data_IF_648771854276
#
_entry.id   IF_648771854276
#
_cell.length_a   1.000
_cell.length_b   1.000
_cell.length_c   1.000
_cell.angle_alpha   90.00
_cell.angle_beta   90.00
_cell.angle_gamma   90.00
#
_symmetry.space_group_name_H-M   'P 1'
#
loop_
_entity.id
_entity.type
_entity.pdbx_description
1 polymer ?
#
# COMPACT_ATOMS: atom_id res chain seq x y z
N UNK A 1 16.11 10.55 -55.77
CA UNK A 1 16.61 9.24 -55.06
C UNK A 1 17.20 9.38 -53.55
N UNK A 2 15.86 9.49 -52.40
CA UNK A 2 16.31 9.84 -51.29
C UNK A 2 16.82 8.07 -50.63
N UNK A 3 17.72 8.54 -50.00
CA UNK A 3 18.21 7.41 -49.00
C UNK A 3 17.67 6.98 -47.63
N UNK A 4 17.01 6.18 -47.85
CA UNK A 4 16.54 5.55 -46.31
C UNK A 4 17.39 5.53 -45.35
N UNK A 5 18.11 6.22 -44.28
CA UNK A 5 18.99 5.64 -43.20
C UNK A 5 18.18 4.66 -42.26
N UNK A 6 18.01 3.89 -42.18
CA UNK A 6 17.60 3.30 -40.81
C UNK A 6 18.27 3.57 -39.65
N UNK A 7 17.34 4.13 -38.77
CA UNK A 7 17.84 4.30 -36.97
C UNK A 7 18.55 2.86 -36.69
N UNK A 8 19.56 2.61 -36.14
CA UNK A 8 19.29 1.54 -35.52
C UNK A 8 19.38 1.75 -34.21
N UNK A 9 18.57 0.33 -33.84
CA UNK A 9 18.04 0.71 -32.30
C UNK A 9 19.07 0.98 -31.10
N UNK A 10 18.61 1.79 -30.26
CA UNK A 10 20.07 2.22 -29.05
C UNK A 10 19.39 1.13 -27.72
N UNK A 11 20.50 0.42 -27.87
CA UNK A 11 20.51 -0.56 -26.39
C UNK A 11 20.92 0.71 -25.21
N UNK A 12 19.66 0.35 -24.06
CA UNK A 12 19.46 0.94 -23.08
C UNK A 12 20.75 0.61 -22.44
N UNK A 13 21.14 1.62 -21.31
CA UNK A 13 22.47 1.45 -20.75
C UNK A 13 22.42 0.37 -19.56
N UNK A 14 23.09 -0.33 -19.72
CA UNK A 14 23.08 -1.35 -18.67
C UNK A 14 22.54 -1.06 -17.31
N UNK A 15 21.97 -2.09 -16.54
CA UNK A 15 21.85 -1.09 -15.32
C UNK A 15 22.59 -1.39 -14.06
N UNK A 16 22.80 -1.03 -12.79
CA UNK A 16 24.11 -0.50 -12.36
C UNK A 16 24.00 -2.19 -11.70
N UNK A 17 25.44 -2.34 -11.76
CA UNK A 17 26.13 -3.78 -11.20
C UNK A 17 25.44 -3.66 -9.78
N UNK A 18 24.74 -4.16 -8.84
CA UNK A 18 24.24 -4.30 -7.57
C UNK A 18 25.76 -4.59 -6.62
N UNK A 19 26.19 -3.88 -5.77
CA UNK A 19 27.60 -3.91 -4.74
C UNK A 19 27.53 -5.20 -4.10
N UNK A 20 28.45 -6.02 -4.21
CA UNK A 20 28.96 -7.12 -3.53
C UNK A 20 28.54 -7.35 -2.11
N UNK A 21 27.92 -6.25 -1.32
CA UNK A 21 27.68 -6.62 0.30
C UNK A 21 26.39 -7.53 0.89
N UNK A 22 25.77 -7.82 -0.20
CA UNK A 22 24.68 -9.04 0.04
C UNK A 22 25.03 -10.00 0.36
N UNK A 23 26.15 -10.16 1.11
CA UNK A 23 26.50 -11.82 2.00
C UNK A 23 25.76 -12.22 3.21
N UNK A 24 25.29 -11.26 4.01
CA UNK A 24 24.86 -11.18 5.51
C UNK A 24 23.73 -11.75 5.89
N UNK A 25 22.30 -12.85 4.62
CA UNK A 25 21.34 -12.87 4.72
C UNK A 25 21.51 -14.32 4.72
N UNK A 26 21.95 -15.39 4.86
CA UNK A 26 21.85 -16.67 5.13
C UNK A 26 21.80 -17.30 6.43
N UNK A 27 20.99 -17.29 6.53
CA UNK A 27 21.11 -18.48 7.82
C UNK A 27 19.95 -19.30 7.37
N UNK A 28 20.19 -20.84 7.33
CA UNK A 28 19.16 -21.81 6.86
C UNK A 28 18.56 -21.75 5.20
N UNK A 29 19.27 -21.33 4.41
CA UNK A 29 19.04 -21.73 2.58
C UNK A 29 17.81 -20.94 2.49
N UNK A 30 16.68 -20.38 3.10
CA UNK A 30 16.04 -19.63 3.25
C UNK A 30 16.21 -18.15 2.51
N UNK A 31 15.99 -17.24 2.02
CA UNK A 31 16.06 -15.91 1.71
C UNK A 31 15.05 -15.32 2.31
N UNK A 32 15.10 -14.65 3.90
CA UNK A 32 14.74 -13.95 4.69
C UNK A 32 15.35 -12.53 4.39
N UNK A 33 14.56 -12.01 3.34
CA UNK A 33 14.70 -10.15 2.97
C UNK A 33 14.58 -9.22 4.11
N UNK A 34 15.88 -8.68 4.55
CA UNK A 34 15.93 -7.90 5.31
C UNK A 34 15.09 -6.71 4.69
N UNK A 35 14.32 -6.56 6.35
CA UNK A 35 13.20 -5.01 5.90
C UNK A 35 14.06 -3.94 5.74
N UNK A 36 13.86 -3.64 4.18
CA UNK A 36 14.32 -2.38 4.47
C UNK A 36 13.76 -0.97 4.70
N UNK A 37 13.63 -0.01 5.91
CA UNK A 37 13.59 1.45 6.20
C UNK A 37 12.80 1.63 4.78
N UNK A 38 12.23 2.81 5.63
CA UNK A 38 11.56 3.79 4.74
C UNK A 38 11.03 4.70 5.56
N UNK A 39 10.44 6.07 5.14
CA UNK A 39 10.34 6.79 5.78
C UNK A 39 8.62 7.40 5.61
N UNK A 40 8.05 8.26 6.29
CA UNK A 40 6.49 8.53 6.37
C UNK A 40 6.45 9.79 7.35
N UNK A 41 6.13 11.25 6.85
CA UNK A 41 5.67 11.82 7.79
C UNK A 41 7.18 12.44 9.53
N UNK A 42 8.35 12.18 8.52
CA UNK A 42 9.39 12.20 9.60
C UNK A 42 9.89 10.62 10.40
N UNK A 43 8.79 9.78 10.49
CA UNK A 43 9.25 8.58 10.93
C UNK A 43 9.59 7.30 10.24
N UNK A 44 10.93 6.69 10.81
CA UNK A 44 11.20 5.60 10.06
C UNK A 44 10.48 4.41 10.46
N UNK A 45 10.17 3.82 8.73
CA UNK A 45 9.22 2.03 9.69
C UNK A 45 10.31 0.93 8.64
N UNK A 46 9.97 -0.44 9.56
CA UNK A 46 10.42 -1.07 8.99
C UNK A 46 9.34 -2.16 8.29
N UNK A 47 7.77 -2.00 8.99
CA UNK A 47 7.06 -2.75 7.95
C UNK A 47 6.59 -1.82 7.07
N UNK A 48 5.84 -2.48 5.99
CA UNK A 48 4.75 -1.90 4.97
C UNK A 48 3.40 -2.33 5.08
N UNK A 49 3.27 -2.95 5.69
CA UNK A 49 1.94 -3.65 6.08
C UNK A 49 1.31 -2.30 7.54
N UNK A 50 0.36 -1.54 7.35
CA UNK A 50 -0.45 -0.92 7.77
C UNK A 50 -1.63 -1.43 8.55
N UNK A 51 -2.05 -1.89 9.31
CA UNK A 51 -3.17 -2.46 9.75
C UNK A 51 -4.19 -1.84 10.44
N UNK A 52 -5.72 -1.63 9.53
CA UNK A 52 -6.98 -1.38 10.15
C UNK A 52 -7.12 -1.96 11.25
N UNK A 53 -7.83 -1.35 12.32
CA UNK A 53 -8.60 -1.67 13.21
C UNK A 53 -10.38 -2.37 12.79
N UNK A 54 -10.65 -1.72 12.05
CA UNK A 54 -12.43 -1.89 11.26
C UNK A 54 -12.64 -3.18 11.49
N UNK A 55 -13.65 -3.47 12.13
CA UNK A 55 -14.33 -4.74 11.78
C UNK A 55 -13.79 -5.71 13.23
N UNK A 56 -12.23 -5.32 13.63
CA UNK A 56 -11.99 -6.43 14.48
C UNK A 56 -12.79 -6.97 15.29
N UNK A 57 -13.31 -7.78 15.39
CA UNK A 57 -14.35 -8.83 16.40
C UNK A 57 -14.04 -9.11 18.00
N UNK A 58 -12.71 -8.73 18.83
CA UNK A 58 -12.41 -8.56 20.03
C UNK A 58 -10.80 -8.08 20.00
N UNK A 59 -11.06 -7.48 21.35
CA UNK A 59 -9.58 -7.06 21.46
C UNK A 59 -8.39 -8.04 21.66
N UNK A 60 -8.41 -9.33 21.78
CA UNK A 60 -7.74 -10.54 22.19
C UNK A 60 -7.27 -10.99 20.30
N UNK A 61 -8.37 -11.04 19.64
CA UNK A 61 -8.28 -11.13 17.83
C UNK A 61 -7.30 -9.70 17.75
N UNK A 62 -7.65 -8.39 17.96
CA UNK A 62 -6.79 -7.03 17.61
C UNK A 62 -5.89 -7.42 17.29
N UNK A 63 -5.34 -7.76 19.20
CA UNK A 63 -3.69 -7.93 19.67
C UNK A 63 -2.77 -8.76 18.88
N UNK A 64 -3.59 -9.94 18.92
CA UNK A 64 -3.09 -11.19 17.75
C UNK A 64 -2.78 -11.00 16.63
N UNK A 65 -3.72 -10.02 15.49
CA UNK A 65 -3.46 -9.57 14.64
C UNK A 65 -2.55 -8.65 14.21
N UNK A 66 -2.35 -7.70 15.40
CA UNK A 66 -1.19 -6.52 15.10
C UNK A 66 0.28 -7.39 15.75
N UNK A 67 0.27 -8.22 17.05
CA UNK A 67 1.75 -8.48 16.90
C UNK A 67 2.28 -9.44 15.87
N UNK A 68 0.90 -10.67 14.59
CA UNK A 68 1.85 -11.40 13.72
C UNK A 68 2.09 -11.13 13.14
N UNK A 69 0.75 -9.83 12.62
CA UNK A 69 1.35 -8.93 11.45
C UNK A 69 2.73 -8.19 11.27
N UNK A 70 3.47 -8.41 12.57
CA UNK A 70 4.66 -6.93 12.64
C UNK A 70 3.96 -5.68 12.34
N UNK A 71 2.83 -5.22 12.13
CA UNK A 71 2.42 -3.86 12.00
C UNK A 71 3.54 -2.93 12.70
N UNK A 72 3.53 -1.40 12.52
CA UNK A 72 4.25 -0.51 13.24
C UNK A 72 3.15 1.02 13.78
N UNK A 73 2.30 0.74 12.39
CA UNK A 73 1.25 1.80 12.72
C UNK A 73 -0.47 0.89 12.52
N UNK A 74 -1.40 1.80 13.12
CA UNK A 74 -2.85 0.80 12.81
C UNK A 74 -3.63 2.10 13.33
N UNK A 75 -4.61 2.02 11.94
CA UNK A 75 -5.35 3.05 12.22
C UNK A 75 -6.70 3.01 13.03
N UNK A 76 -7.45 4.15 13.52
CA UNK A 76 -8.27 3.74 14.46
C UNK A 76 -9.70 4.63 14.28
N UNK A 77 -10.73 4.71 13.49
CA UNK A 77 -11.91 5.88 13.91
C UNK A 77 -11.93 5.88 15.48
N UNK A 78 -12.48 7.03 15.22
CA UNK A 78 -12.64 8.36 15.89
C UNK A 78 -13.66 7.53 17.24
N UNK A 79 -14.54 7.31 16.05
CA UNK A 79 -16.64 7.11 16.83
C UNK A 79 -15.80 5.84 17.10
N UNK A 80 -14.99 4.88 17.29
CA UNK A 80 -14.71 3.75 17.64
C UNK A 80 -13.96 3.90 19.22
N UNK A 81 -13.72 4.50 19.44
CA UNK A 81 -13.01 5.31 20.68
C UNK A 81 -13.72 6.03 21.54
N UNK A 82 -15.09 6.41 21.09
CA UNK A 82 -15.94 7.30 21.76
C UNK A 82 -16.68 6.06 22.42
N UNK A 83 -17.04 5.30 21.56
CA UNK A 83 -17.85 4.21 21.93
C UNK A 83 -17.81 2.87 23.13
N UNK A 84 -15.99 3.00 23.02
CA UNK A 84 -15.27 1.99 24.17
C UNK A 84 -15.69 2.57 25.54
N UNK A 85 -15.74 3.72 25.55
CA UNK A 85 -15.31 4.66 26.33
C UNK A 85 -14.53 4.66 27.65
N UNK A 86 -13.41 3.53 27.69
CA UNK A 86 -12.70 2.75 28.69
C UNK A 86 -11.27 2.98 28.66
N UNK A 87 -11.41 3.56 27.86
CA UNK A 87 -9.59 3.29 27.01
C UNK A 87 -8.66 2.33 26.66
N UNK A 88 -9.29 1.07 26.99
CA UNK A 88 -9.05 -0.37 26.70
C UNK A 88 -8.29 -0.69 25.45
N UNK A 89 -8.98 -0.09 24.95
CA UNK A 89 -9.22 -0.27 22.92
C UNK A 89 -7.86 0.57 22.77
N UNK A 90 -7.37 1.42 22.87
CA UNK A 90 -5.95 2.25 22.58
C UNK A 90 -4.95 1.69 23.75
N UNK A 91 -5.40 1.34 25.02
CA UNK A 91 -4.21 0.94 25.50
C UNK A 91 -3.98 -0.54 25.02
N UNK A 92 -5.03 -1.26 24.67
CA UNK A 92 -4.39 -2.24 23.78
C UNK A 92 -3.31 -2.22 22.65
N UNK A 93 -4.09 -1.44 22.04
CA UNK A 93 -3.51 -1.72 20.98
C UNK A 93 -1.28 -0.92 21.32
N UNK A 94 -1.70 0.15 22.13
CA UNK A 94 -0.21 0.51 22.54
C UNK A 94 0.99 -0.56 23.86
N UNK A 95 -0.21 -1.46 24.00
CA UNK A 95 0.61 -2.20 24.90
C UNK A 95 1.56 -3.62 23.46
N UNK A 96 0.71 -3.34 22.48
CA UNK A 96 1.59 -4.00 21.57
C UNK A 96 2.44 -3.49 20.62
N UNK A 97 2.86 -2.09 20.88
CA UNK A 97 3.89 -1.28 20.88
C UNK A 97 3.94 -0.60 19.32
N UNK A 98 2.60 -0.73 18.98
CA UNK A 98 1.81 -0.08 17.64
C UNK A 98 1.33 1.21 17.52
N UNK A 99 2.11 2.11 17.02
CA UNK A 99 1.74 3.20 17.07
C UNK A 99 0.04 3.70 16.32
N UNK A 100 -0.43 4.72 17.12
CA UNK A 100 -2.15 4.83 16.40
C UNK A 100 -1.90 5.97 15.63
N UNK A 101 -3.26 6.02 14.66
CA UNK A 101 -3.07 6.81 13.62
C UNK A 101 -4.75 6.84 13.80
N UNK A 102 -5.35 7.65 14.08
CA UNK A 102 -6.95 8.36 14.08
C UNK A 102 -6.71 8.85 12.82
N UNK A 103 -8.39 8.15 12.62
CA UNK A 103 -9.14 8.28 11.25
C UNK A 103 -10.03 9.28 11.21
N UNK A 104 -11.20 10.10 10.22
CA UNK A 104 -11.76 10.49 10.18
C UNK A 104 -13.42 10.30 9.04
N UNK A 105 -12.95 8.78 9.56
CA UNK A 105 -14.35 7.82 8.95
C UNK A 105 -15.74 8.34 9.65
N UNK A 106 -16.13 8.28 8.24
CA UNK A 106 -17.76 8.83 8.66
C UNK A 106 -17.80 10.31 8.23
N UNK A 107 -17.25 11.21 8.12
CA UNK A 107 -17.15 12.62 7.85
C UNK A 107 -17.56 12.54 6.21
N UNK A 108 -17.90 13.68 6.07
CA UNK A 108 -18.79 14.06 4.57
C UNK A 108 -18.06 15.49 4.38
N UNK A 109 -17.66 16.02 4.88
CA UNK A 109 -17.25 17.81 4.76
C UNK A 109 -15.95 18.08 5.86
N UNK A 110 -15.53 19.31 4.94
CA UNK A 110 -14.12 19.51 5.74
C UNK A 110 -14.03 19.47 6.95
N UNK A 111 -15.19 20.49 7.28
CA UNK A 111 -15.06 21.05 8.70
C UNK A 111 -16.02 20.00 9.23
N UNK A 112 -15.80 18.94 9.14
CA UNK A 112 -16.22 17.59 10.12
C UNK A 112 -15.24 16.83 10.37
N UNK A 113 -14.30 16.69 9.32
CA UNK A 113 -12.85 16.47 9.52
C UNK A 113 -12.00 16.72 10.37
N UNK A 114 -12.25 18.04 10.41
CA UNK A 114 -10.89 19.39 10.81
C UNK A 114 -11.73 18.88 12.29
N UNK A 115 -12.84 19.10 12.85
CA UNK A 115 -13.71 18.77 13.86
C UNK A 115 -12.83 17.49 14.40
N UNK A 116 -13.35 16.24 13.52
CA UNK A 116 -12.47 14.99 14.41
C UNK A 116 -11.05 14.93 14.35
N UNK A 117 -10.62 15.56 13.61
CA UNK A 117 -8.86 15.44 14.02
C UNK A 117 -8.53 15.97 14.79
N UNK A 118 -9.10 17.16 15.48
CA UNK A 118 -8.82 18.27 16.77
C UNK A 118 -9.01 17.57 17.68
N UNK A 119 -10.71 16.57 17.76
CA UNK A 119 -10.88 16.01 19.00
C UNK A 119 -9.45 14.59 19.39
N UNK A 120 -9.44 13.93 18.16
CA UNK A 120 -8.39 12.95 18.19
C UNK A 120 -6.73 13.53 18.69
N UNK A 121 -6.15 14.41 18.10
CA UNK A 121 -5.09 15.16 18.88
C UNK A 121 -4.97 15.38 20.11
N UNK A 122 -6.16 15.80 21.05
CA UNK A 122 -6.25 15.81 22.38
C UNK A 122 -6.80 14.45 23.19
N UNK A 123 -7.46 13.55 22.44
CA UNK A 123 -7.29 12.37 22.81
C UNK A 123 -6.06 11.57 22.64
N UNK A 124 -5.69 11.52 22.10
CA UNK A 124 -4.45 10.54 21.38
C UNK A 124 -3.27 11.34 21.59
N UNK A 125 -3.12 12.06 21.79
CA UNK A 125 -1.96 13.56 21.62
C UNK A 125 -0.83 12.74 20.86
N UNK A 126 -1.53 12.70 19.37
CA UNK A 126 -0.77 12.80 18.15
C UNK A 126 -1.18 13.39 16.68
N UNK A 127 -0.41 14.11 16.50
CA UNK A 127 -0.55 15.20 15.37
C UNK A 127 -1.04 14.28 13.80
N UNK A 128 -0.77 12.81 13.99
CA UNK A 128 -1.42 12.29 12.88
C UNK A 128 -2.42 11.76 12.82
N UNK A 129 -2.96 11.92 11.07
CA UNK A 129 -4.39 11.90 10.66
C UNK A 129 -4.23 10.55 9.66
N UNK A 130 -5.31 9.92 9.07
CA UNK A 130 -6.05 8.95 8.14
C UNK A 130 -7.00 10.08 7.94
N UNK A 131 -6.87 11.30 7.09
CA UNK A 131 -7.66 11.58 6.20
C UNK A 131 -8.71 11.02 5.61
N UNK A 132 -9.99 10.64 5.78
CA UNK A 132 -11.69 10.60 5.00
C UNK A 132 -12.31 11.21 4.90
N UNK A 133 -12.63 11.90 3.56
CA UNK A 133 -13.86 12.48 3.89
C UNK A 133 -14.72 11.67 2.53
N UNK A 134 -15.91 11.40 2.79
CA UNK A 134 -16.65 10.35 1.54
C UNK A 134 -17.95 10.81 1.39
N UNK A 135 -17.81 10.62 -0.23
CA UNK A 135 -19.93 11.55 -0.65
C UNK A 135 -20.12 10.78 -0.56
N UNK A 136 -20.10 9.52 -0.22
CA UNK A 136 -21.33 8.90 0.48
C UNK A 136 -21.81 7.79 1.07
N UNK A 137 -22.71 7.03 2.04
CA UNK A 137 -22.61 5.86 2.86
C UNK A 137 -22.12 4.84 2.00
N UNK A 138 -22.94 4.63 0.90
CA UNK A 138 -23.06 3.45 0.04
C UNK A 138 -21.88 3.48 -0.99
N UNK A 139 -21.14 4.06 -1.23
CA UNK A 139 -20.27 4.05 -1.82
C UNK A 139 -18.55 4.01 -0.92
N UNK A 140 -18.49 4.54 -0.14
CA UNK A 140 -17.48 5.10 0.97
C UNK A 140 -16.46 5.71 -0.36
N UNK A 141 -16.87 6.31 -1.50
CA UNK A 141 -15.86 6.79 -1.86
C UNK A 141 -15.60 8.49 -1.87
N UNK A 142 -13.87 8.45 -1.82
CA UNK A 142 -13.81 9.71 -1.66
C UNK A 142 -14.03 10.92 -2.29
N UNK A 143 -15.00 12.11 -1.56
CA UNK A 143 -15.04 13.37 -2.25
C UNK A 143 -13.59 14.49 -2.17
N UNK A 144 -13.61 14.37 -3.71
CA UNK A 144 -12.26 14.94 -4.21
C UNK A 144 -12.35 15.91 -3.74
N UNK A 145 -13.17 17.02 -3.77
CA UNK A 145 -13.50 18.30 -3.01
C UNK A 145 -13.05 18.80 -1.58
N UNK A 146 -14.24 17.93 -1.17
CA UNK A 146 -13.71 18.31 0.36
C UNK A 146 -12.69 17.63 1.13
N UNK A 147 -12.61 16.68 0.71
CA UNK A 147 -10.82 15.85 0.60
C UNK A 147 -9.61 16.75 0.67
N UNK A 148 -9.64 17.82 -0.54
CA UNK A 148 -8.62 18.31 -0.96
C UNK A 148 -8.63 19.67 0.51
N UNK A 149 -9.85 20.68 0.24
CA UNK A 149 -10.03 21.28 1.52
C UNK A 149 -10.17 21.06 2.80
N UNK A 150 -10.15 19.58 3.32
CA UNK A 150 -9.69 19.17 4.58
C UNK A 150 -7.91 19.11 4.84
N UNK A 151 -7.53 18.80 3.60
CA UNK A 151 -6.28 18.19 3.66
C UNK A 151 -5.76 19.62 4.16
N UNK A 152 -6.02 20.54 3.22
CA UNK A 152 -5.20 21.72 3.22
C UNK A 152 -5.58 22.60 4.83
N UNK A 153 -6.53 22.53 5.06
CA UNK A 153 -6.48 22.68 6.33
C UNK A 153 -5.94 22.07 7.53
N UNK A 154 -6.35 20.70 7.52
CA UNK A 154 -4.87 20.11 8.20
C UNK A 154 -3.99 20.27 8.13
N UNK A 155 -3.16 20.48 7.12
CA UNK A 155 -2.13 20.46 7.05
C UNK A 155 -1.45 22.45 7.45
N UNK A 156 -2.50 23.31 7.59
CA UNK A 156 -2.19 24.23 8.00
C UNK A 156 -2.37 24.10 9.59
N UNK A 157 -3.34 23.45 9.98
CA UNK A 157 -3.35 23.38 11.80
C UNK A 157 -2.03 22.27 11.97
N UNK A 158 -1.18 21.84 11.30
CA UNK A 158 0.12 21.30 12.07
C UNK A 158 -0.10 19.86 11.95
N UNK A 159 -0.92 19.35 11.38
CA UNK A 159 -1.38 17.81 11.03
C UNK A 159 -0.37 17.17 10.32
N UNK A 160 0.22 15.68 10.30
CA UNK A 160 0.83 14.92 9.36
C UNK A 160 -0.30 14.10 9.18
N UNK A 161 -0.83 15.08 7.65
CA UNK A 161 -2.16 13.97 7.21
C UNK A 161 -1.56 12.96 5.89
N UNK A 162 -2.76 11.85 6.29
CA UNK A 162 -2.31 10.96 4.81
C UNK A 162 -4.05 10.67 4.61
N UNK A 163 -4.05 11.08 3.29
CA UNK A 163 -5.31 11.60 2.71
C UNK A 163 -5.96 9.89 1.68
N UNK A 164 -6.99 9.64 2.38
CA UNK A 164 -7.41 8.69 1.71
C UNK A 164 -8.38 9.16 0.60
N UNK A 165 -7.86 8.45 -1.18
CA UNK A 165 -8.40 9.09 -1.84
C UNK A 165 -8.26 8.33 -3.37
N UNK A 166 -9.34 8.64 -4.07
CA UNK A 166 -9.69 8.27 -5.26
C UNK A 166 -7.88 7.89 -5.87
N UNK A 167 -8.09 6.48 -7.26
CA UNK A 167 -7.19 6.61 -8.48
C UNK A 167 -6.70 7.59 -9.18
N UNK A 168 -6.89 8.74 -8.61
CA UNK A 168 -6.45 10.22 -9.92
C UNK A 168 -5.43 10.46 -9.50
N UNK A 169 -4.09 10.31 -10.58
CA UNK A 169 -2.97 10.72 -10.49
C UNK A 169 -3.17 12.00 -10.12
N UNK A 170 -3.95 12.69 -10.67
CA UNK A 170 -4.21 14.48 -11.05
C UNK A 170 -4.42 15.07 -9.17
N UNK A 171 -5.41 14.46 -8.80
CA UNK A 171 -5.44 14.32 -7.63
C UNK A 171 -4.55 14.19 -6.65
N UNK A 172 -4.02 13.09 -6.83
CA UNK A 172 -2.62 12.60 -5.75
C UNK A 172 -1.99 13.31 -5.65
N UNK A 173 -1.52 14.16 -7.19
CA UNK A 173 -0.52 15.18 -7.21
C UNK A 173 -0.61 16.84 -6.08
N UNK A 174 -2.11 17.12 -6.37
CA UNK A 174 -2.63 18.63 -5.76
C UNK A 174 -2.57 18.11 -3.96
N UNK A 175 -2.90 16.81 -3.56
CA UNK A 175 -2.82 16.30 -1.86
C UNK A 175 -1.45 16.40 -1.43
N UNK A 176 -0.66 16.07 -2.60
CA UNK A 176 1.11 15.93 -2.33
C UNK A 176 1.40 17.69 -2.01
N UNK A 177 1.40 18.70 -3.22
CA UNK A 177 1.10 20.16 -3.24
C UNK A 177 0.24 20.66 -2.05
N UNK A 178 -0.69 20.44 -1.48
CA UNK A 178 -1.59 20.67 0.02
C UNK A 178 -0.59 20.14 0.92
N UNK A 179 0.80 19.36 1.01
CA UNK A 179 1.53 19.45 2.15
C UNK A 179 1.09 18.15 3.30
N UNK A 180 0.11 16.81 2.02
CA UNK A 180 0.18 15.96 2.85
C UNK A 180 1.42 14.77 2.87
N UNK A 181 1.17 13.90 3.83
CA UNK A 181 2.86 13.26 4.05
C UNK A 181 2.65 11.79 3.53
N UNK A 182 2.17 11.64 3.17
CA UNK A 182 1.72 10.64 1.64
C UNK A 182 0.27 10.66 0.98
N UNK A 183 0.03 9.64 0.36
CA UNK A 183 -1.10 9.97 -0.71
C UNK A 183 -1.89 8.48 -0.53
N UNK A 184 -2.91 8.10 -0.25
CA UNK A 184 -3.49 6.62 -0.04
C UNK A 184 -4.75 6.66 -0.60
N UNK A 185 -4.58 5.98 -2.55
CA UNK A 185 -5.02 5.85 -3.57
C UNK A 185 -6.09 4.93 -3.01
N UNK A 186 -7.01 4.58 -3.31
CA UNK A 186 -8.08 3.44 -3.06
C UNK A 186 -7.70 2.13 -4.72
N UNK A 187 -7.36 0.93 -4.16
CA UNK A 187 -7.76 0.07 -5.31
C UNK A 187 -9.03 -0.17 -5.49
N UNK A 188 -9.79 -0.16 -4.82
CA UNK A 188 -11.27 -0.72 -4.86
C UNK A 188 -12.12 -0.23 -3.96
N UNK A 189 -13.33 0.18 -3.88
CA UNK A 189 -14.55 0.85 -2.27
C UNK A 189 -14.04 0.23 -1.23
N UNK A 190 -14.35 0.57 -0.19
CA UNK A 190 -13.42 -0.06 1.15
C UNK A 190 -14.31 -1.36 1.52
N UNK A 191 -13.89 -2.11 2.10
CA UNK A 191 -14.68 -3.00 2.29
C UNK A 191 -15.02 -4.60 1.53
N UNK A 192 -14.87 -4.15 -0.23
CA UNK A 192 -15.44 -4.23 -1.00
C UNK A 192 -14.71 -5.91 -1.76
N UNK A 193 -13.41 -5.82 -1.55
CA UNK A 193 -12.68 -7.21 -1.78
C UNK A 193 -11.98 -7.81 -3.03
N UNK A 194 -12.62 -6.07 -4.13
CA UNK A 194 -12.40 -6.20 -5.56
C UNK A 194 -10.86 -6.14 -5.89
N UNK A 195 -9.54 -6.15 -5.40
CA UNK A 195 -8.78 -5.58 -5.22
C UNK A 195 -7.90 -4.40 -6.22
N UNK A 196 -7.38 -4.35 -6.86
CA UNK A 196 -6.97 -3.07 -7.47
C UNK A 196 -7.19 -3.53 -8.66
N UNK A 197 -8.29 -2.18 -8.97
CA UNK A 197 -9.37 -2.39 -10.31
C UNK A 197 -8.29 -1.28 -11.58
N UNK A 198 -7.64 -0.72 -11.18
CA UNK A 198 -7.00 0.15 -12.09
C UNK A 198 -5.56 0.52 -11.73
N UNK A 199 -4.83 -1.26 -11.73
CA UNK A 199 -2.96 -1.15 -11.97
C UNK A 199 -2.68 0.37 -12.46
N UNK A 200 -3.23 0.57 -13.58
CA UNK A 200 -2.41 1.95 -14.34
C UNK A 200 -2.23 3.23 -13.81
N UNK A 201 -3.51 3.42 -13.52
CA UNK A 201 -3.55 4.80 -12.25
C UNK A 201 -2.68 4.45 -11.19
N UNK A 202 -2.42 3.57 -10.62
CA UNK A 202 -1.32 3.59 -9.10
C UNK A 202 -0.28 3.33 -9.96
N UNK A 203 -0.19 3.16 -11.02
CA UNK A 203 1.62 2.84 -11.41
C UNK A 203 1.70 4.70 -11.72
N UNK A 204 0.82 5.22 -12.01
CA UNK A 204 0.55 6.31 -12.55
C UNK A 204 1.59 7.63 -11.84
N UNK A 205 0.30 7.34 -10.21
CA UNK A 205 0.28 7.84 -9.01
C UNK A 205 1.99 7.67 -8.41
N UNK A 206 2.57 6.38 -8.39
CA UNK A 206 3.79 6.03 -7.86
C UNK A 206 4.73 6.31 -8.81
N UNK A 207 4.57 6.88 -10.17
CA UNK A 207 5.55 7.30 -10.80
C UNK A 207 6.16 8.98 -11.13
N UNK A 208 4.78 9.36 -10.23
CA UNK A 208 4.87 10.94 -10.18
C UNK A 208 4.71 11.61 -8.78
N UNK A 209 4.67 10.64 -7.60
CA UNK A 209 4.40 11.36 -6.31
C UNK A 209 5.86 11.18 -5.62
N UNK A 210 5.55 12.91 -5.00
CA UNK A 210 7.46 12.77 -4.12
C UNK A 210 7.03 12.25 -2.81
N UNK A 211 6.22 11.94 -2.12
CA UNK A 211 5.70 11.52 -1.24
C UNK A 211 5.46 9.89 -1.12
N UNK A 212 5.82 9.04 0.41
CA UNK A 212 5.15 7.52 -0.37
C UNK A 212 3.58 7.44 -0.58
N UNK A 213 3.27 6.52 -1.22
CA UNK A 213 2.09 5.89 -1.90
C UNK A 213 2.06 4.39 -1.52
N UNK A 214 0.73 4.41 -0.44
CA UNK A 214 0.22 3.68 0.54
C UNK A 214 -1.21 3.33 -0.22
N UNK A 215 -1.24 1.87 -0.75
CA UNK A 215 -2.60 1.07 -1.28
C UNK A 215 -3.55 1.35 -0.42
N UNK A 216 -4.97 1.70 -0.05
CA UNK A 216 -5.73 1.62 0.63
C UNK A 216 -7.15 1.14 0.13
N UNK A 217 -7.64 0.49 1.10
CA UNK A 217 -8.81 -0.41 0.43
C UNK A 217 -9.10 -1.21 -1.14
N UNK A 218 -9.74 -1.73 -0.64
CA UNK A 218 -10.27 -2.64 -1.65
C UNK A 218 -9.78 -4.07 -1.74
N UNK A 219 -8.85 -3.93 -1.12
CA UNK A 219 -7.74 -5.54 -0.79
C UNK A 219 -8.42 -6.49 -0.31
N UNK A 220 -8.27 -7.68 -1.01
CA UNK A 220 -8.81 -8.84 -0.71
C UNK A 220 -8.86 -9.77 -0.22
N UNK A 221 -7.19 -9.74 -0.64
CA UNK A 221 -6.04 -11.04 -0.33
C UNK A 221 -5.05 -11.26 -0.41
N UNK A 222 -4.13 -11.59 -0.05
CA UNK A 222 -2.91 -11.68 -0.46
C UNK A 222 -1.87 -11.24 -1.71
N UNK A 223 -2.16 -11.66 -2.63
CA UNK A 223 -2.23 -11.62 -4.15
C UNK A 223 -2.14 -10.32 -4.37
N UNK A 224 -3.17 -9.09 -3.63
CA UNK A 224 -3.90 -7.84 -4.25
C UNK A 224 -2.78 -7.08 -3.10
N UNK A 225 -2.42 -7.47 -2.02
CA UNK A 225 -1.14 -6.47 -1.54
C UNK A 225 -0.07 -6.87 -2.33
N UNK A 226 0.42 -8.05 -3.00
CA UNK A 226 1.64 -8.44 -3.51
C UNK A 226 1.87 -7.51 -4.60
N UNK A 227 0.64 -7.79 -5.03
CA UNK A 227 0.32 -6.96 -6.64
C UNK A 227 0.69 -5.12 -6.32
N UNK A 228 -0.10 -4.83 -5.11
CA UNK A 228 0.27 -3.19 -4.78
C UNK A 228 2.03 -2.55 -4.51
N UNK A 229 2.52 -3.77 -4.01
CA UNK A 229 4.06 -3.87 -3.62
C UNK A 229 5.14 -3.66 -5.29
N UNK A 230 4.30 -4.61 -6.23
CA UNK A 230 5.23 -4.87 -7.18
C UNK A 230 5.12 -3.74 -8.21
N UNK A 231 3.43 -2.67 -8.22
CA UNK A 231 3.22 -1.10 -8.77
C UNK A 231 4.29 -0.68 -8.05
N UNK A 232 4.83 -0.43 -6.63
CA UNK A 232 5.85 0.42 -6.67
C UNK A 232 5.20 1.06 -5.37
N UNK A 233 3.76 0.64 -4.95
CA UNK A 233 3.36 1.10 -3.45
C UNK A 233 4.27 0.94 -2.35
N UNK A 234 4.76 1.95 -1.84
CA UNK A 234 5.55 2.01 -0.55
C UNK A 234 5.15 0.74 0.64
N UNK A 235 3.82 1.41 1.13
CA UNK A 235 3.11 0.25 1.84
C UNK A 235 1.58 -0.26 1.42
N UNK A 236 0.92 -1.05 2.31
CA UNK A 236 -0.51 -1.75 2.16
C UNK A 236 -0.99 -1.32 3.11
N UNK A 237 -2.40 -0.50 3.56
CA UNK A 237 -3.28 -0.64 4.40
C UNK A 237 -4.50 -1.60 4.39
N UNK A 238 -4.47 -2.27 5.14
CA UNK A 238 -5.38 -3.32 5.23
C UNK A 238 -5.85 -3.82 6.67
N UNK A 239 -7.42 -3.65 6.63
CA UNK A 239 -8.29 -3.31 7.73
C UNK A 239 -9.20 -5.21 7.07
N UNK A 240 -10.61 -4.35 6.81
CA UNK A 240 -11.79 -5.57 6.63
C UNK A 240 -11.47 -7.16 5.88
N UNK A 241 -10.40 -7.21 5.09
CA UNK A 241 -9.82 -8.42 4.53
C UNK A 241 -9.21 -9.23 5.94
N UNK A 242 -8.42 -8.73 6.90
CA UNK A 242 -7.68 -9.14 7.71
C UNK A 242 -8.77 -9.78 8.75
N UNK A 243 -9.49 -8.71 9.30
CA UNK A 243 -10.37 -8.58 10.68
C UNK A 243 -11.48 -9.19 10.38
N UNK A 244 -11.88 -9.65 9.11
CA UNK A 244 -12.75 -10.35 8.40
C UNK A 244 -12.75 -11.86 7.85
N UNK A 245 -11.78 -11.96 7.94
CA UNK A 245 -11.32 -13.16 7.06
C UNK A 245 -11.48 -14.87 8.74
N UNK A 246 -11.98 -15.80 7.72
CA UNK A 246 -12.35 -16.64 8.72
C UNK A 246 -11.36 -17.02 9.81
N UNK A 247 -10.11 -16.99 9.75
CA UNK A 247 -8.54 -17.07 10.55
C UNK A 247 -7.83 -15.34 10.40
N UNK A 248 -8.32 -14.38 11.05
CA UNK A 248 -7.90 -13.29 11.03
C UNK A 248 -6.39 -13.13 11.19
N UNK A 249 -5.89 -14.02 12.28
CA UNK A 249 -4.10 -14.10 12.54
C UNK A 249 -3.52 -14.60 11.66
N UNK A 250 -4.05 -15.57 10.78
CA UNK A 250 -3.25 -16.56 9.55
C UNK A 250 -3.47 -15.37 8.19
N UNK A 251 -4.68 -14.62 7.89
CA UNK A 251 -4.23 -13.40 7.17
C UNK A 251 -3.61 -12.41 7.40
N UNK A 252 -3.54 -11.90 8.23
CA UNK A 252 -2.56 -10.93 8.75
C UNK A 252 -0.86 -11.15 8.11
N UNK A 253 -0.85 -12.89 8.73
CA UNK A 253 0.61 -13.26 8.46
C UNK A 253 0.92 -13.58 6.85
N UNK A 254 -0.22 -13.35 5.88
CA UNK A 254 -0.56 -13.86 4.85
C UNK A 254 -0.17 -12.83 4.25
N UNK A 255 -0.81 -11.51 4.68
CA UNK A 255 -0.92 -10.01 4.09
C UNK A 255 0.65 -9.77 4.05
N UNK A 256 1.35 -9.74 5.15
CA UNK A 256 2.96 -9.40 5.79
C UNK A 256 3.59 -9.82 4.77
N UNK A 257 3.71 -11.53 4.68
CA UNK A 257 4.44 -12.36 3.62
C UNK A 257 3.95 -11.28 2.71
N UNK A 258 3.23 -10.87 1.74
CA UNK A 258 2.75 -10.87 0.46
C UNK A 258 3.32 -9.58 -0.03
N UNK A 259 3.31 -8.50 1.02
CA UNK A 259 4.01 -7.35 0.98
C UNK A 259 5.07 -7.23 0.89
N UNK A 260 6.32 -8.23 1.59
CA UNK A 260 7.59 -8.63 1.55
C UNK A 260 7.80 -8.61 -0.14
N UNK A 261 7.12 -10.00 -0.42
CA UNK A 261 7.13 -10.82 -1.48
C UNK A 261 6.92 -9.76 -3.03
N UNK A 262 6.22 -8.93 -3.35
CA UNK A 262 5.99 -8.31 -3.86
C UNK A 262 6.96 -6.61 -3.75
N UNK A 263 7.40 -6.68 -3.02
CA UNK A 263 8.77 -5.73 -2.77
C UNK A 263 9.99 -6.08 -3.27
N UNK A 264 10.41 -7.46 -2.79
CA UNK A 264 10.82 -8.22 -3.65
C UNK A 264 11.10 -8.40 -5.41
N UNK A 265 10.12 -8.88 -5.32
CA UNK A 265 9.57 -8.96 -6.67
C UNK A 265 10.09 -7.55 -7.77
N UNK A 266 9.50 -6.70 -7.32
CA UNK A 266 9.20 -5.14 -7.85
C UNK A 266 11.57 -5.10 -7.76
N UNK A 267 12.05 -4.90 -6.71
CA UNK A 267 13.42 -4.53 -6.52
C UNK A 267 14.29 -5.56 -7.30
N UNK A 268 14.23 -7.01 -7.67
CA UNK A 268 14.78 -7.87 -8.67
C UNK A 268 14.50 -7.80 -10.48
N UNK A 269 13.57 -6.81 -10.08
CA UNK A 269 13.05 -6.71 -11.61
C UNK A 269 11.96 -7.91 -12.59
N UNK A 270 11.07 -7.04 -13.21
CA UNK A 270 10.57 -7.91 -13.89
C UNK A 270 10.86 -8.59 -15.29
N UNK A 271 10.61 -9.70 -15.83
CA UNK A 271 11.03 -10.17 -17.00
C UNK A 271 9.92 -9.21 -18.14
N UNK A 272 10.28 -8.65 -19.27
CA UNK A 272 9.36 -7.72 -20.18
C UNK A 272 8.36 -8.73 -20.66
N UNK A 273 7.63 -7.93 -21.00
CA UNK A 273 6.27 -8.82 -21.86
C UNK A 273 6.38 -9.02 -22.52
N UNK A 274 5.59 -10.14 -23.56
CA UNK A 274 5.97 -9.80 -24.93
C UNK A 274 4.83 -10.53 -25.50
N UNK A 275 4.45 -10.51 -26.58
CA UNK A 275 3.29 -10.88 -27.28
C UNK A 275 3.24 -12.20 -27.56
N UNK A 276 4.22 -12.62 -28.07
CA UNK A 276 4.84 -14.20 -27.96
C UNK A 276 5.43 -14.85 -27.38
N UNK A 277 5.53 -15.91 -26.96
CA UNK A 277 6.58 -17.09 -26.54
C UNK A 277 7.88 -17.05 -26.78
N UNK A 278 8.70 -17.21 -25.70
CA UNK A 278 10.14 -16.95 -26.78
C UNK A 278 10.88 -18.23 -24.71
N UNK A 279 11.29 -19.52 -25.98
CA UNK A 279 11.84 -20.70 -25.25
C UNK A 279 12.41 -20.60 -23.76
N UNK A 280 12.69 -20.93 -22.97
CA UNK A 280 13.69 -20.81 -22.02
C UNK A 280 14.76 -21.56 -21.74
N UNK A 281 14.49 -22.77 -22.98
CA UNK A 281 15.63 -23.86 -23.10
C UNK A 281 16.64 -23.26 -24.57
N UNK A 282 17.38 -23.40 -24.48
CA UNK A 282 18.31 -23.14 -25.45
C UNK A 282 17.64 -24.63 -26.90
N UNK A 283 17.44 -24.12 -28.13
CA UNK A 283 17.06 -24.93 -29.16
C UNK A 283 18.28 -25.38 -30.50
N UNK A 284 19.36 -25.03 -29.43
CA UNK A 284 21.00 -25.40 -30.36
C UNK A 284 21.05 -26.63 -29.07
N UNK A 285 21.31 -27.88 -30.63
CA UNK A 285 21.36 -29.07 -30.00
C UNK A 285 20.19 -30.06 -30.17
N UNK A 286 18.75 -29.32 -30.75
CA UNK A 286 17.55 -30.87 -31.21
C UNK A 286 18.33 -31.05 -32.67
N UNK A 287 18.48 -32.12 -32.98
CA UNK A 287 18.61 -32.82 -34.26
C UNK A 287 17.52 -32.07 -35.23
N UNK A 288 17.79 -31.19 -36.07
CA UNK A 288 16.53 -30.59 -36.69
C UNK A 288 15.88 -31.92 -37.53
N UNK A 289 16.60 -33.00 -38.14
CA UNK A 289 15.99 -33.70 -38.76
C UNK A 289 14.74 -34.62 -38.38
N UNK A 290 14.49 -34.37 -36.94
CA UNK A 290 13.27 -34.89 -36.42
C UNK A 290 11.84 -34.23 -36.34
N UNK A 291 11.80 -32.63 -37.19
CA UNK A 291 10.40 -31.97 -37.23
C UNK A 291 10.73 -32.02 -38.65
N UNK A 292 11.39 -31.80 -39.76
CA UNK A 292 10.62 -31.85 -41.07
C UNK A 292 9.93 -33.16 -41.33
N UNK A 293 9.95 -34.27 -40.84
CA UNK A 293 8.94 -35.45 -41.36
C UNK A 293 7.52 -35.36 -41.47
N UNK A 294 7.01 -34.74 -41.13
CA UNK A 294 5.37 -34.46 -40.64
C UNK A 294 5.09 -33.36 -41.48
N UNK A 295 4.82 -33.82 -43.48
CA UNK A 295 4.17 -33.41 -44.05
C UNK A 295 2.81 -33.83 -44.11
N UNK A 296 1.83 -33.08 -43.88
CA UNK A 296 0.09 -33.48 -43.68
C UNK A 296 -0.18 -33.31 -45.12
#
# INVERSE_FOLDING_TARGET
MMRNERVAPQVPPAAPRLAQDQAAGRADGVWRGERTRWQIGGRTLTSRLIVGTGGAQSLDVLGTVLAVSGTELTTVAMRRVAATGDGSFIAAIRAAGVAVVPNTAGCHTAAEALLVARLAREALETDWVKLEVVADDLTLLPDPIELLDAAQLLVADGFTVLPYTNDDPVLALRLEEAGCAAVMPLGAPIGSGLGIRNPHNITMIVERAGVPVILDAGVGTASDAALAMELGCAAVLVASAITKAADPARMAVAMALAVEAGRAAREAGRIPRRWHAVASSPVAGLPISAVHGMEL
#
